data_IF_099961592414
#
_entry.id   IF_099961592414
#
_cell.length_a   1.000
_cell.length_b   1.000
_cell.length_c   1.000
_cell.angle_alpha   90.00
_cell.angle_beta   90.00
_cell.angle_gamma   90.00
#
_symmetry.space_group_name_H-M   'P 1'
#
loop_
_entity.id
_entity.type
_entity.pdbx_description
1 polymer ?
#
# COMPACT_ATOMS: atom_id res chain seq x y z
N UNK A 1 14.64 -8.95 -17.34
CA UNK A 1 15.32 -9.86 -16.36
C UNK A 1 16.23 -8.33 -15.44
N UNK A 2 15.71 -8.43 -14.15
CA UNK A 2 15.63 -7.41 -13.58
C UNK A 2 16.99 -7.87 -12.15
N UNK A 3 18.13 -7.14 -12.58
CA UNK A 3 19.26 -7.20 -11.97
C UNK A 3 19.25 -6.60 -10.40
N UNK A 4 18.03 -7.14 -9.69
CA UNK A 4 18.23 -6.68 -8.00
C UNK A 4 19.46 -7.08 -7.05
N UNK A 5 20.22 -6.30 -7.05
CA UNK A 5 21.72 -6.69 -6.33
C UNK A 5 20.89 -7.81 -5.19
N UNK A 6 21.25 -8.31 -4.36
CA UNK A 6 21.38 -9.61 -3.02
C UNK A 6 21.18 -8.80 -1.96
N UNK A 7 21.89 -7.43 -1.91
CA UNK A 7 21.99 -6.47 -0.63
C UNK A 7 20.64 -5.54 -0.94
N UNK A 8 19.89 -5.06 -2.45
CA UNK A 8 18.79 -4.78 -2.47
C UNK A 8 17.61 -5.80 -1.72
N UNK A 9 17.56 -6.52 -2.48
CA UNK A 9 16.70 -8.00 -1.81
C UNK A 9 16.54 -7.43 -0.55
N UNK A 10 17.39 -7.91 0.39
CA UNK A 10 17.63 -8.18 1.78
C UNK A 10 16.66 -6.67 2.38
N UNK A 11 17.42 -5.66 1.94
CA UNK A 11 16.93 -4.03 2.28
C UNK A 11 14.97 -4.22 2.14
N UNK A 12 14.87 -4.67 0.63
CA UNK A 12 13.48 -5.14 0.22
C UNK A 12 12.84 -5.65 1.60
N UNK A 13 13.36 -7.06 1.89
CA UNK A 13 12.61 -7.82 3.07
C UNK A 13 12.21 -7.81 4.26
N UNK A 14 13.37 -6.51 4.83
CA UNK A 14 13.63 -5.89 6.38
C UNK A 14 12.45 -4.98 6.45
N UNK A 15 12.48 -4.11 4.96
CA UNK A 15 11.32 -2.94 5.16
C UNK A 15 10.10 -3.24 4.86
N UNK A 16 9.82 -4.30 4.51
CA UNK A 16 8.74 -5.38 4.32
C UNK A 16 7.97 -5.78 5.68
N UNK A 17 8.87 -6.41 6.67
CA UNK A 17 8.44 -6.93 7.56
C UNK A 17 7.96 -5.64 8.79
N UNK A 18 8.44 -4.80 8.14
CA UNK A 18 7.53 -3.49 9.25
C UNK A 18 6.06 -3.61 8.59
N UNK A 19 5.60 -3.68 7.45
CA UNK A 19 3.77 -3.77 7.60
C UNK A 19 3.50 -4.67 8.27
N UNK A 20 2.37 -3.89 8.58
CA UNK A 20 0.88 -4.95 9.49
C UNK A 20 0.71 -5.86 8.95
N UNK A 21 0.49 -7.14 9.54
CA UNK A 21 0.65 -8.36 8.72
C UNK A 21 -0.28 -8.73 7.46
N UNK A 22 -1.83 -8.16 8.08
CA UNK A 22 -3.18 -8.24 7.24
C UNK A 22 -2.50 -7.39 5.72
N UNK A 23 -1.23 -6.45 5.79
CA UNK A 23 -1.67 -5.69 4.19
C UNK A 23 -0.11 -6.51 3.78
N UNK A 24 0.77 -7.34 4.31
CA UNK A 24 1.81 -8.30 3.73
C UNK A 24 0.90 -9.44 3.51
N UNK A 25 -0.14 -10.01 4.11
CA UNK A 25 -0.98 -10.97 3.79
C UNK A 25 -1.78 -10.79 2.00
N UNK A 26 -2.27 -9.26 2.06
CA UNK A 26 -2.74 -8.65 0.63
C UNK A 26 -1.92 -8.59 -0.36
N UNK A 27 -0.99 -8.18 -0.01
CA UNK A 27 0.97 -8.25 -1.20
C UNK A 27 1.11 -9.20 -1.97
N UNK A 28 1.17 -10.69 -0.84
CA UNK A 28 1.36 -11.82 -1.05
C UNK A 28 0.47 -12.29 -1.80
N UNK A 29 -1.07 -12.21 -1.28
CA UNK A 29 -1.99 -12.85 -2.18
C UNK A 29 -1.77 -11.93 -3.91
N UNK A 30 -1.49 -10.52 -3.79
CA UNK A 30 -2.00 -10.08 -4.95
C UNK A 30 -0.66 -10.52 -5.81
N UNK A 31 0.54 -10.78 -5.49
CA UNK A 31 1.74 -11.66 -5.78
C UNK A 31 1.41 -13.31 -6.68
N UNK A 32 0.70 -13.87 -5.80
CA UNK A 32 0.05 -15.00 -5.97
C UNK A 32 -0.62 -15.26 -7.60
N UNK A 33 -1.42 -13.97 -7.05
CA UNK A 33 -2.61 -14.06 -8.13
C UNK A 33 -1.69 -13.52 -9.58
N UNK A 34 -0.62 -12.85 -9.75
CA UNK A 34 -0.12 -12.12 -10.33
C UNK A 34 1.27 -13.16 -11.50
N UNK A 35 1.68 -14.52 -10.13
CA UNK A 35 2.53 -15.75 -11.01
C UNK A 35 1.70 -16.42 -11.65
N UNK A 36 0.22 -16.79 -10.82
CA UNK A 36 -0.73 -17.70 -12.32
C UNK A 36 -1.27 -16.75 -13.06
N UNK A 37 -1.32 -15.92 -13.00
CA UNK A 37 -1.63 -15.48 -14.22
C UNK A 37 -1.29 -15.78 -15.84
N UNK A 38 -1.67 -16.36 -16.87
CA UNK A 38 -1.76 -16.61 -17.86
C UNK A 38 -2.82 -16.11 -18.83
N UNK A 39 -3.76 -15.68 -18.82
CA UNK A 39 -4.83 -15.27 -19.48
C UNK A 39 -5.01 -13.50 -19.22
N UNK A 40 -5.41 -12.87 -20.34
CA UNK A 40 -5.66 -11.57 -20.06
C UNK A 40 -6.41 -10.85 -19.32
N UNK A 41 -7.88 -11.73 -18.50
CA UNK A 41 -8.67 -11.83 -17.73
C UNK A 41 -7.60 -12.28 -16.33
N UNK A 42 -6.96 -12.59 -16.50
CA UNK A 42 -5.64 -13.48 -14.79
C UNK A 42 -5.17 -12.32 -14.94
N UNK A 43 -4.64 -11.05 -16.10
CA UNK A 43 -3.76 -10.33 -15.45
C UNK A 43 -4.51 -9.16 -15.09
N UNK A 44 -6.08 -8.92 -15.85
CA UNK A 44 -6.50 -8.01 -15.31
C UNK A 44 -6.99 -8.34 -14.10
N UNK A 45 -6.93 -9.89 -13.15
CA UNK A 45 -7.32 -9.82 -11.91
C UNK A 45 -6.17 -9.40 -11.17
N UNK A 46 -5.04 -9.91 -11.67
CA UNK A 46 -3.90 -9.26 -10.85
C UNK A 46 -3.59 -7.73 -10.81
N UNK A 47 -4.24 -7.09 -12.16
CA UNK A 47 -4.04 -5.69 -11.50
C UNK A 47 -4.81 -5.08 -10.58
N UNK A 48 -6.27 -5.96 -10.96
CA UNK A 48 -7.23 -5.62 -9.36
C UNK A 48 -6.71 -5.67 -8.15
N UNK A 49 -6.18 -6.62 -7.79
CA UNK A 49 -5.61 -7.03 -6.83
C UNK A 49 -4.50 -5.91 -6.00
N UNK A 50 -3.53 -5.50 -7.31
CA UNK A 50 -2.27 -4.55 -6.98
C UNK A 50 -3.33 -3.33 -6.52
N UNK A 51 -4.67 -2.90 -7.03
CA UNK A 51 -5.60 -1.72 -6.73
C UNK A 51 -6.05 -1.82 -5.01
N UNK A 52 -6.69 -3.39 -5.35
CA UNK A 52 -7.21 -3.78 -3.52
C UNK A 52 -6.22 -3.21 -2.44
N UNK A 53 -4.58 -3.61 -2.70
CA UNK A 53 -3.68 -3.62 -2.29
C UNK A 53 -3.68 -2.12 -1.71
N UNK A 54 -3.33 -1.16 -2.46
CA UNK A 54 -3.28 0.21 -2.45
C UNK A 54 -4.96 1.00 -1.67
N UNK A 55 -5.88 0.61 -1.76
CA UNK A 55 -6.86 0.59 -1.02
C UNK A 55 -6.84 0.03 0.21
N UNK A 56 -6.10 -1.02 0.82
CA UNK A 56 -5.94 -1.00 2.12
C UNK A 56 -4.34 -0.66 2.82
N UNK A 57 -3.52 -0.15 2.26
CA UNK A 57 -2.58 0.60 2.53
C UNK A 57 -2.77 2.02 2.52
N UNK A 58 -3.96 2.50 2.15
CA UNK A 58 -4.13 3.89 2.12
C UNK A 58 -5.09 3.98 3.46
N UNK A 59 -6.22 2.69 3.72
CA UNK A 59 -6.98 2.67 4.94
C UNK A 59 -6.01 2.95 6.65
N UNK A 60 -4.96 1.91 6.51
CA UNK A 60 -3.38 1.70 6.91
C UNK A 60 -2.61 2.76 7.27
N UNK A 61 -2.95 3.53 6.18
CA UNK A 61 -1.86 5.10 6.58
C UNK A 61 -2.55 5.89 6.70
N UNK A 62 -3.74 6.28 6.46
CA UNK A 62 -4.39 7.57 6.33
C UNK A 62 -6.10 7.12 6.56
N UNK A 63 -6.71 6.92 7.56
CA UNK A 63 -7.80 6.07 7.77
C UNK A 63 -8.84 6.95 7.20
N UNK A 64 -9.92 6.53 6.44
CA UNK A 64 -11.05 7.47 5.96
C UNK A 64 -11.76 8.41 6.94
N UNK A 65 -11.69 9.85 6.73
CA UNK A 65 -12.37 10.93 7.41
C UNK A 65 -13.58 11.23 7.17
N UNK A 66 -14.90 12.15 7.13
CA UNK A 66 -15.57 12.45 6.90
C UNK A 66 -15.49 13.77 6.69
N UNK A 67 -14.67 14.63 7.41
CA UNK A 67 -14.51 16.32 7.04
C UNK A 67 -12.45 16.00 6.01
N UNK A 68 -12.88 16.85 5.45
CA UNK A 68 -11.58 16.89 4.38
C UNK A 68 -10.20 17.35 4.98
N UNK A 69 -9.20 16.67 3.99
CA UNK A 69 -7.95 17.55 4.84
C UNK A 69 -7.23 18.13 3.52
N UNK A 70 -7.06 19.84 4.29
CA UNK A 70 -6.64 20.62 3.37
C UNK A 70 -7.34 20.45 2.19
N UNK A 71 -8.79 20.94 2.29
CA UNK A 71 -9.69 21.23 1.26
C UNK A 71 -9.83 19.49 0.13
N UNK A 72 -9.55 18.18 0.50
CA UNK A 72 -9.48 17.12 -0.24
C UNK A 72 -10.39 16.35 0.38
N UNK A 73 -11.18 15.60 -0.16
CA UNK A 73 -12.11 14.58 -0.01
C UNK A 73 -11.36 13.64 0.51
N UNK A 74 -11.40 12.92 1.72
CA UNK A 74 -10.65 11.75 2.65
C UNK A 74 -11.58 10.72 2.98
N UNK A 75 -12.29 10.34 2.22
CA UNK A 75 -13.53 9.52 2.82
C UNK A 75 -12.93 7.88 2.14
N UNK A 76 -13.77 6.99 2.05
CA UNK A 76 -13.80 5.69 1.85
C UNK A 76 -12.69 5.69 0.18
N UNK A 77 -13.84 6.57 -0.75
CA UNK A 77 -13.57 6.05 -2.03
C UNK A 77 -12.20 7.07 -2.66
N UNK A 78 -11.93 7.83 -1.57
CA UNK A 78 -10.76 8.58 -1.74
C UNK A 78 -9.35 8.39 -1.42
N UNK A 79 -9.27 6.70 -1.58
CA UNK A 79 -7.55 6.56 -0.82
C UNK A 79 -6.56 6.82 -1.96
N UNK A 80 -6.38 7.49 -3.42
CA UNK A 80 -5.67 8.39 -3.81
C UNK A 80 -5.19 9.29 -2.73
N UNK A 81 -6.16 10.37 -2.40
CA UNK A 81 -5.86 11.34 -1.51
C UNK A 81 -5.41 11.39 -0.20
N UNK A 82 -5.94 9.78 0.53
CA UNK A 82 -5.43 9.34 1.65
C UNK A 82 -4.02 9.01 1.46
N UNK A 83 -3.28 8.45 0.42
CA UNK A 83 -1.81 8.21 0.68
C UNK A 83 -1.54 9.25 0.46
N UNK A 84 -1.66 10.25 -0.28
CA UNK A 84 -0.89 12.20 -0.85
C UNK A 84 -1.14 12.75 0.33
N UNK A 85 -1.85 12.55 1.74
CA UNK A 85 -2.35 12.94 2.71
C UNK A 85 -1.35 12.50 3.71
N UNK A 86 -1.09 11.08 3.67
CA UNK A 86 0.16 10.26 4.86
C UNK A 86 1.58 11.38 3.93
N UNK A 87 2.14 10.81 2.90
CA UNK A 87 3.10 11.13 2.23
C UNK A 87 3.24 12.64 2.74
N UNK A 88 2.70 13.43 2.37
CA UNK A 88 2.36 15.06 2.71
C UNK A 88 2.71 15.18 4.47
N UNK A 89 2.29 14.58 5.08
CA UNK A 89 2.13 14.70 6.25
C UNK A 89 3.61 14.42 6.98
N UNK A 90 4.04 13.40 6.87
CA UNK A 90 5.44 12.45 6.76
C UNK A 90 6.72 13.15 6.05
N UNK A 91 6.84 13.61 4.89
CA UNK A 91 7.44 14.30 4.62
C UNK A 91 7.84 15.86 5.17
N UNK A 92 7.02 16.12 5.28
CA UNK A 92 6.80 17.55 6.16
C UNK A 92 7.61 17.69 7.64
N UNK A 93 7.03 16.58 8.13
CA UNK A 93 7.49 16.37 9.71
C UNK A 93 9.30 15.89 9.72
N UNK A 94 9.63 15.69 8.15
CA UNK A 94 11.02 15.23 8.16
C UNK A 94 11.70 16.30 7.54
N UNK A 95 11.27 17.10 7.09
CA UNK A 95 11.86 18.13 6.45
C UNK A 95 12.21 17.82 4.88
N UNK A 96 11.53 16.54 4.29
CA UNK A 96 12.03 15.59 3.22
C UNK A 96 11.42 16.27 1.91
N UNK A 97 11.22 17.54 1.63
CA UNK A 97 10.20 17.79 0.01
C UNK A 97 10.16 17.38 -0.57
N UNK A 98 11.62 17.23 -1.41
CA UNK A 98 12.06 16.11 -2.49
C UNK A 98 11.36 14.86 -2.84
N UNK A 99 11.48 13.79 -1.68
CA UNK A 99 10.31 12.73 -1.46
C UNK A 99 9.17 13.14 -2.02
N UNK A 100 8.64 14.05 -1.44
CA UNK A 100 7.29 14.23 -1.20
C UNK A 100 6.72 14.47 -2.98
N UNK A 101 7.14 15.23 -3.91
CA UNK A 101 7.23 15.18 -5.38
C UNK A 101 7.43 13.54 -5.85
N UNK A 102 8.20 13.18 -5.87
CA UNK A 102 8.91 12.40 -6.05
C UNK A 102 7.87 10.86 -5.49
N UNK A 103 7.23 10.97 -4.42
CA UNK A 103 6.32 9.30 -4.28
C UNK A 103 5.02 9.81 -4.47
N UNK A 104 4.30 10.98 -4.42
CA UNK A 104 3.04 11.77 -4.97
C UNK A 104 3.54 11.39 -6.43
N UNK A 105 4.08 11.68 -7.18
CA UNK A 105 4.20 11.45 -8.92
C UNK A 105 3.97 9.90 -8.80
N UNK A 106 4.35 9.32 -8.14
CA UNK A 106 4.45 7.89 -8.07
C UNK A 106 3.56 6.85 -8.04
N UNK A 107 3.01 7.37 -6.50
CA UNK A 107 1.31 7.07 -6.22
C UNK A 107 0.41 7.29 -7.30
N UNK A 108 0.37 8.47 -8.32
CA UNK A 108 -0.65 8.88 -9.29
C UNK A 108 -0.64 7.73 -9.97
N UNK A 109 1.39 7.43 -10.86
CA UNK A 109 1.37 6.78 -12.02
C UNK A 109 0.99 5.01 -11.93
N UNK A 110 1.26 4.42 -9.82
CA UNK A 110 0.92 3.01 -10.10
C UNK A 110 -0.55 2.64 -9.81
N UNK A 111 -1.38 4.48 -9.06
CA UNK A 111 -2.52 3.99 -9.51
C UNK A 111 -3.49 4.10 -10.76
N UNK A 112 -2.72 4.57 -11.54
CA UNK A 112 -3.52 5.03 -13.65
C UNK A 112 -2.81 3.49 -13.84
N UNK A 113 -1.96 3.28 -13.42
CA UNK A 113 -1.07 1.79 -14.18
C UNK A 113 -2.54 0.75 -13.67
N UNK A 114 -2.53 0.10 -12.27
CA UNK A 114 -3.36 -0.76 -11.80
C UNK A 114 -4.91 -0.07 -12.05
N UNK A 115 -5.29 0.55 -12.47
CA UNK A 115 -6.93 1.29 -12.83
C UNK A 115 -6.97 0.78 -14.29
N UNK A 116 -5.81 1.57 -15.50
CA UNK A 116 -5.31 0.79 -16.40
C UNK A 116 -5.72 -0.93 -16.93
N UNK A 117 -4.85 -1.66 -16.34
CA UNK A 117 -5.16 -3.10 -16.26
C UNK A 117 -6.01 -3.62 -16.18
N UNK A 118 -7.24 -2.91 -15.19
CA UNK A 118 -8.91 -3.51 -15.84
C UNK A 118 -9.34 -3.21 -17.06
N UNK A 119 -8.95 -2.62 -18.04
CA UNK A 119 -9.65 -2.22 -19.29
C UNK A 119 -8.68 -2.21 -20.49
N UNK A 120 -7.23 -2.59 -20.56
CA UNK A 120 -6.46 -2.36 -21.87
C UNK A 120 -5.44 -3.00 -22.21
N UNK A 121 -6.33 -4.46 -22.13
CA UNK A 121 -5.79 -5.51 -22.82
C UNK A 121 -4.49 -5.37 -22.21
N UNK A 122 -4.12 -5.91 -20.75
CA UNK A 122 -1.97 -5.58 -20.29
C UNK A 122 -0.90 -6.70 -20.94
N UNK A 123 -0.23 -6.51 -21.03
CA UNK A 123 0.53 -7.49 -21.59
C UNK A 123 1.07 -7.65 -19.51
N UNK A 124 1.86 -9.00 -19.48
CA UNK A 124 1.94 -9.51 -18.61
C UNK A 124 3.22 -8.96 -17.81
N UNK A 125 4.09 -8.55 -18.68
CA UNK A 125 5.53 -7.65 -18.44
C UNK A 125 4.99 -6.11 -17.92
N UNK A 126 4.17 -5.37 -18.59
CA UNK A 126 3.62 -4.20 -18.03
C UNK A 126 2.82 -4.46 -16.29
N UNK A 127 2.19 -5.37 -16.12
CA UNK A 127 1.39 -6.04 -14.68
C UNK A 127 2.63 -6.80 -14.06
N UNK A 128 3.91 -7.28 -14.57
CA UNK A 128 4.71 -7.15 -13.59
C UNK A 128 5.70 -6.20 -13.53
N UNK A 129 5.83 -5.37 -14.06
CA UNK A 129 7.04 -3.98 -14.14
C UNK A 129 6.25 -3.11 -13.15
N UNK A 130 4.71 -3.37 -12.96
CA UNK A 130 4.33 -2.46 -12.07
C UNK A 130 3.99 -2.86 -10.72
N UNK A 131 4.39 -4.08 -10.32
CA UNK A 131 4.43 -4.88 -9.24
C UNK A 131 5.50 -4.63 -8.63
N UNK A 132 6.71 -4.37 -9.58
CA UNK A 132 8.29 -4.37 -9.12
C UNK A 132 8.60 -3.17 -8.57
N UNK A 133 7.84 -2.16 -9.37
CA UNK A 133 7.46 -0.46 -9.07
C UNK A 133 6.49 -0.15 -7.43
N UNK A 134 5.70 -0.83 -7.57
CA UNK A 134 4.76 -1.17 -6.29
C UNK A 134 5.79 -1.50 -5.15
N UNK A 135 6.70 -2.31 -5.25
CA UNK A 135 7.03 -3.01 -3.82
C UNK A 135 8.30 -1.73 -3.48
N UNK A 136 8.89 -0.77 -5.03
CA UNK A 136 10.06 -0.64 -4.51
C UNK A 136 9.73 0.90 -4.21
N UNK A 137 8.46 1.38 -4.42
CA UNK A 137 7.77 2.78 -3.77
C UNK A 137 7.56 2.00 -2.10
N UNK A 138 6.61 1.30 -2.07
CA UNK A 138 6.16 0.90 -0.78
C UNK A 138 7.39 0.48 0.11
N UNK A 139 8.83 0.56 0.11
CA UNK A 139 9.90 0.42 0.88
C UNK A 139 10.07 1.74 0.70
N UNK A 140 10.23 2.77 -0.07
CA UNK A 140 10.43 4.54 -0.34
C UNK A 140 9.59 4.91 0.70
N UNK A 141 8.14 4.11 1.20
CA UNK A 141 6.89 5.06 2.01
C UNK A 141 7.57 4.61 3.03
N UNK A 142 7.56 3.53 3.67
CA UNK A 142 7.94 2.93 4.65
C UNK A 142 9.36 4.05 5.18
N UNK A 143 10.34 3.99 4.67
CA UNK A 143 11.42 4.68 4.57
C UNK A 143 11.54 6.20 4.95
N UNK A 144 10.40 6.84 5.00
CA UNK A 144 9.83 8.21 4.77
C UNK A 144 9.61 8.34 6.32
N UNK A 145 9.21 7.34 7.41
CA UNK A 145 8.94 7.62 8.41
C UNK A 145 8.92 5.85 9.17
N UNK A 146 9.72 4.88 9.40
CA UNK A 146 8.93 3.81 9.66
C UNK A 146 8.83 3.23 11.12
N UNK A 147 8.77 4.63 11.66
CA UNK A 147 7.81 4.38 13.36
C UNK A 147 6.35 4.67 12.91
N UNK A 148 6.03 5.71 12.24
CA UNK A 148 4.78 5.96 11.46
C UNK A 148 4.21 4.76 10.99
N UNK A 149 4.63 3.89 10.37
CA UNK A 149 3.69 2.75 9.85
C UNK A 149 3.58 1.43 10.83
N UNK A 150 4.73 1.09 11.41
CA UNK A 150 4.62 0.80 12.53
C UNK A 150 3.70 0.56 13.52
N UNK A 151 2.90 0.10 13.30
CA UNK A 151 1.37 0.39 14.15
C UNK A 151 1.13 -1.13 14.66
N UNK A 152 1.75 -1.63 15.84
CA UNK A 152 1.96 -3.32 16.26
C UNK A 152 0.81 -3.07 16.94
N UNK A 153 -0.15 -1.76 17.84
CA UNK A 153 -1.48 -2.09 18.34
C UNK A 153 -2.95 -2.80 17.16
N UNK A 154 -2.31 -2.18 16.05
CA UNK A 154 -3.67 -2.61 14.90
C UNK A 154 -3.70 -3.97 14.19
N UNK A 155 -2.31 -5.15 14.84
CA UNK A 155 -2.33 -6.03 14.36
C UNK A 155 -3.05 -6.91 15.56
N UNK A 156 -3.66 -6.53 16.53
CA UNK A 156 -4.04 -7.11 17.44
C UNK A 156 -5.59 -6.40 18.10
N UNK A 157 -5.66 -5.17 17.05
CA UNK A 157 -7.00 -4.64 17.36
C UNK A 157 -8.48 -5.06 18.05
N UNK A 158 -8.35 -6.41 17.10
CA UNK A 158 -9.61 -7.04 17.02
C UNK A 158 -9.49 -8.10 18.05
N UNK A 159 -8.42 -8.62 18.22
CA UNK A 159 -8.11 -9.74 19.80
C UNK A 159 -8.88 -8.82 20.66
N UNK A 160 -8.14 -7.25 20.89
CA UNK A 160 -7.98 -6.70 22.07
C UNK A 160 -9.52 -6.10 22.56
N UNK A 161 -10.15 -5.74 21.34
CA UNK A 161 -11.57 -5.66 21.32
C UNK A 161 -12.37 -6.55 21.65
N UNK A 162 -12.36 -7.56 21.21
CA UNK A 162 -13.49 -8.94 21.53
C UNK A 162 -12.66 -9.20 23.19
N UNK A 163 -11.69 -9.54 23.62
CA UNK A 163 -10.83 -9.23 24.63
C UNK A 163 -12.09 -8.32 26.08
N UNK A 164 -11.49 -7.13 25.52
CA UNK A 164 -12.38 -6.14 26.23
C UNK A 164 -13.66 -6.06 26.43
N UNK A 165 -14.32 -6.20 25.00
CA UNK A 165 -15.98 -6.46 25.25
C UNK A 165 -16.34 -7.90 26.17
N UNK A 166 -15.88 -9.09 26.39
CA UNK A 166 -15.84 -9.97 26.87
C UNK A 166 -15.71 -10.07 28.62
N UNK A 167 -14.88 -8.84 28.94
CA UNK A 167 -14.23 -8.60 30.07
C UNK A 167 -15.32 -7.34 30.63
N UNK A 168 -16.36 -6.17 29.78
CA UNK A 168 -16.66 -5.40 30.25
C UNK A 168 -18.31 -5.95 30.25
N UNK A 169 -18.40 -6.87 29.34
CA UNK A 169 -19.79 -7.44 29.34
C UNK A 169 -20.43 -8.54 30.78
N UNK A 170 -18.63 -8.97 31.38
CA UNK A 170 -18.78 -10.05 32.51
C UNK A 170 -18.83 -9.19 33.74
N UNK A 171 -19.33 -7.89 33.92
CA UNK A 171 -19.59 -7.27 34.95
C UNK A 171 -21.33 -6.70 35.34
#
# INVERSE_FOLDING_TARGET
>A
MLDLKNEDISDIIYALEELHPKLFDVLAAASRTLERAETDEDLAQAALSGRRFLEKLADYLFPAQEKPWRDRKVGKTQYKNRIWAYITIECEKNNNMSSLETLGKETDRLIDLFNAGLHANPTKEKVEAAFCDLVKWLVAIIKINPASVRKPNLAYEEELENFLMTFLDNK
#
